data_IF_018162336299
#
_entry.id   IF_018162336299
#
_cell.length_a   1.000
_cell.length_b   1.000
_cell.length_c   1.000
_cell.angle_alpha   90.00
_cell.angle_beta   90.00
_cell.angle_gamma   90.00
#
_symmetry.space_group_name_H-M   'P 1'
#
loop_
_entity.id
_entity.type
_entity.pdbx_description
1 polymer ?
#
# COMPACT_ATOMS: atom_id res chain seq x y z
N UNK A 1 -15.44 10.02 0.65
CA UNK A 1 -14.35 9.67 1.69
C UNK A 1 -14.02 8.35 1.38
N UNK A 2 -12.94 8.34 0.97
CA UNK A 2 -12.53 6.74 1.14
C UNK A 2 -12.14 6.36 2.41
N UNK A 3 -12.65 5.12 2.67
CA UNK A 3 -12.61 4.52 4.23
C UNK A 3 -11.53 3.52 3.87
N UNK A 4 -10.97 4.15 4.82
CA UNK A 4 -9.31 3.07 5.20
C UNK A 4 -9.24 1.86 5.57
N UNK A 5 -10.55 1.12 6.75
CA UNK A 5 -10.64 0.14 6.97
C UNK A 5 -11.24 -0.91 5.53
N UNK A 6 -11.89 -0.17 4.10
CA UNK A 6 -12.00 -1.25 3.08
C UNK A 6 -10.09 -1.29 2.55
N UNK A 7 -9.64 -0.27 2.57
CA UNK A 7 -7.89 -0.88 2.20
C UNK A 7 -7.38 -1.80 3.06
N UNK A 8 -7.47 -1.57 4.28
CA UNK A 8 -7.13 -2.65 4.90
C UNK A 8 -7.65 -3.91 5.02
N UNK A 9 -9.13 -4.28 4.41
CA UNK A 9 -9.63 -5.66 4.04
C UNK A 9 -8.93 -5.67 3.14
N UNK A 10 -8.75 -5.43 1.69
CA UNK A 10 -7.80 -5.26 0.48
C UNK A 10 -6.34 -6.03 1.06
N UNK A 11 -5.35 -5.31 1.50
CA UNK A 11 -4.16 -6.20 2.14
C UNK A 11 -4.42 -7.21 2.78
N UNK A 12 -5.40 -7.29 3.47
CA UNK A 12 -5.27 -8.58 4.28
C UNK A 12 -5.80 -9.95 3.08
N UNK A 13 -6.49 -9.14 2.26
CA UNK A 13 -6.83 -10.48 1.47
C UNK A 13 -6.01 -10.44 0.03
N UNK A 14 -4.81 -10.28 0.40
CA UNK A 14 -3.61 -10.03 -0.78
C UNK A 14 -4.42 -9.69 -2.27
N UNK A 15 -5.12 -8.29 -2.31
CA UNK A 15 -5.24 -7.67 -3.62
C UNK A 15 -4.41 -6.37 -3.77
N UNK A 16 -4.46 -6.50 -5.07
CA UNK A 16 -2.87 -5.59 -5.38
C UNK A 16 -3.76 -4.38 -5.66
N UNK A 17 -3.43 -3.16 -5.07
CA UNK A 17 -3.34 -1.94 -4.76
C UNK A 17 -3.02 -0.83 -5.18
N UNK A 18 -3.49 -0.12 -6.79
CA UNK A 18 -3.26 1.24 -6.76
C UNK A 18 -3.85 2.26 -6.81
N UNK A 19 -3.02 3.26 -6.58
CA UNK A 19 -3.98 4.91 -6.25
C UNK A 19 -2.93 6.11 -6.51
N UNK A 20 -4.01 6.68 -6.64
CA UNK A 20 -2.89 8.71 -6.52
C UNK A 20 -2.93 9.25 -5.60
N UNK A 21 -2.50 10.09 -5.26
CA UNK A 21 -2.08 11.18 -4.09
C UNK A 21 -1.21 12.05 -4.26
N UNK A 22 -1.94 13.04 -4.54
CA UNK A 22 -1.18 14.22 -4.27
C UNK A 22 -0.39 14.50 -6.21
N UNK A 23 -1.17 14.04 -6.97
CA UNK A 23 -1.50 13.59 -8.93
C UNK A 23 -0.17 12.81 -9.35
N UNK A 24 0.50 11.73 -7.62
CA UNK A 24 1.57 10.98 -7.82
C UNK A 24 0.83 9.77 -8.20
N UNK A 25 1.07 8.50 -8.88
CA UNK A 25 0.24 6.97 -8.98
C UNK A 25 1.41 5.93 -7.76
N UNK A 26 0.41 5.68 -6.54
CA UNK A 26 1.42 4.60 -6.06
C UNK A 26 1.00 3.34 -5.79
N UNK A 27 1.66 1.81 -6.00
CA UNK A 27 1.16 0.57 -6.18
C UNK A 27 1.31 -0.02 -4.71
N UNK A 28 0.31 -0.86 -4.18
CA UNK A 28 0.40 -1.91 -3.08
C UNK A 28 0.99 -3.58 -4.14
N UNK A 29 1.41 -4.04 -4.03
CA UNK A 29 1.73 -5.27 -4.45
C UNK A 29 2.34 -6.66 -3.50
N UNK A 30 2.44 -7.72 -4.14
CA UNK A 30 2.91 -8.70 -3.02
C UNK A 30 3.69 -9.56 -3.67
N UNK A 31 5.35 -10.18 -2.99
CA UNK A 31 6.11 -11.09 -3.52
C UNK A 31 6.57 -12.12 -2.53
N UNK A 32 7.03 -12.96 -2.86
CA UNK A 32 7.99 -14.24 -1.82
C UNK A 32 9.21 -13.95 -1.97
N UNK A 33 9.66 -13.97 -1.04
CA UNK A 33 11.50 -13.96 -1.35
C UNK A 33 12.08 -14.95 -1.46
N UNK A 34 13.32 -15.48 -1.84
CA UNK A 34 14.15 -17.15 -1.82
C UNK A 34 14.23 -17.37 -0.77
N UNK A 35 13.69 -17.19 0.75
CA UNK A 35 13.23 -18.04 1.84
C UNK A 35 11.91 -17.78 1.94
N UNK A 36 11.40 -18.28 0.61
CA UNK A 36 9.61 -18.38 1.09
C UNK A 36 9.18 -17.52 1.86
N UNK A 37 9.23 -16.42 2.06
CA UNK A 37 8.61 -15.09 3.12
C UNK A 37 7.69 -14.32 1.91
N UNK A 38 6.49 -14.18 2.05
CA UNK A 38 5.91 -13.76 1.72
C UNK A 38 6.00 -12.27 2.17
N UNK A 39 6.03 -11.25 1.62
CA UNK A 39 6.00 -9.61 1.78
C UNK A 39 4.84 -8.86 0.64
N UNK A 40 4.88 -7.31 1.43
CA UNK A 40 4.03 -6.51 0.71
C UNK A 40 5.56 -5.90 0.15
N UNK A 41 5.17 -5.22 -0.88
CA UNK A 41 5.68 -4.07 -1.79
C UNK A 41 5.07 -2.86 -1.94
N UNK A 42 5.59 -1.58 -1.08
CA UNK A 42 5.01 -0.13 -1.29
C UNK A 42 5.61 0.85 -1.84
N UNK A 43 5.43 1.14 -3.10
CA UNK A 43 5.96 2.55 -3.75
C UNK A 43 5.33 3.30 -4.80
N UNK A 44 5.92 4.93 -4.87
CA UNK A 44 5.49 5.26 -6.00
C UNK A 44 5.84 4.40 -7.11
N UNK A 45 5.42 4.63 -8.15
CA UNK A 45 5.85 4.28 -9.86
C UNK A 45 6.90 4.56 -10.10
N UNK A 46 7.65 3.30 -10.64
CA UNK A 46 8.89 3.68 -10.88
C UNK A 46 10.41 4.02 -10.22
N UNK A 47 9.63 3.98 -8.99
CA UNK A 47 10.67 4.12 -8.00
C UNK A 47 10.81 2.72 -7.13
N UNK A 48 12.14 2.65 -6.43
CA UNK A 48 12.63 1.79 -5.20
C UNK A 48 11.29 1.26 -4.47
N UNK A 49 10.97 0.19 -3.79
CA UNK A 49 9.96 -0.16 -2.84
C UNK A 49 10.42 -0.14 -1.72
N UNK A 50 9.63 0.17 -0.84
CA UNK A 50 9.97 -0.17 0.53
C UNK A 50 8.81 -1.68 0.82
N UNK A 51 9.41 -2.43 1.35
CA UNK A 51 9.11 -3.83 1.32
C UNK A 51 8.66 -3.75 3.17
N UNK A 52 7.67 -4.79 3.40
CA UNK A 52 6.94 -4.99 4.79
C UNK A 52 6.73 -6.41 4.63
N UNK A 53 7.19 -7.06 5.83
CA UNK A 53 7.08 -8.51 6.28
C UNK A 53 5.90 -9.16 6.89
N UNK A 54 5.07 -7.63 7.34
CA UNK A 54 3.58 -8.23 8.26
C UNK A 54 2.88 -7.21 7.55
N UNK A 55 1.20 -7.28 7.94
CA UNK A 55 0.12 -6.87 7.46
C UNK A 55 0.45 -5.43 8.11
N UNK A 56 0.49 -5.99 9.65
CA UNK A 56 0.26 -4.71 10.55
C UNK A 56 1.26 -3.98 10.45
N UNK A 57 2.47 -4.33 10.17
CA UNK A 57 3.94 -3.48 10.33
C UNK A 57 3.30 -2.11 9.31
N UNK A 58 2.81 -2.83 8.06
CA UNK A 58 2.27 -1.86 6.57
C UNK A 58 0.98 -0.54 7.41
N UNK A 59 0.68 -1.53 7.58
CA UNK A 59 -0.86 -0.32 8.38
C UNK A 59 -0.32 0.36 9.27
N UNK A 60 0.82 0.44 10.32
CA UNK A 60 1.21 0.89 11.24
C UNK A 60 2.12 2.19 10.94
N UNK A 61 3.06 1.53 9.24
CA UNK A 61 4.25 2.14 9.08
C UNK A 61 4.22 2.71 7.92
N UNK A 62 3.72 2.59 6.65
CA UNK A 62 3.90 2.39 5.61
C UNK A 62 3.40 4.11 5.31
N UNK A 63 4.29 4.83 4.40
CA UNK A 63 4.18 6.60 4.61
C UNK A 63 4.43 6.94 2.99
N UNK A 64 3.80 8.33 2.91
CA UNK A 64 3.94 8.79 1.73
C UNK A 64 4.18 10.26 2.34
N UNK A 65 5.62 10.56 1.42
CA UNK A 65 6.46 11.66 2.67
C UNK A 65 6.66 11.37 3.80
N UNK A 66 6.04 12.14 4.85
CA UNK A 66 6.46 12.13 6.51
C UNK A 66 4.83 11.92 6.89
N UNK A 67 3.71 11.44 6.19
CA UNK A 67 2.16 11.53 6.39
C UNK A 67 2.30 9.65 6.27
N UNK A 68 1.31 9.22 7.35
CA UNK A 68 1.29 7.54 7.42
C UNK A 68 -0.47 7.44 6.66
N UNK A 69 -0.06 6.41 5.86
CA UNK A 69 -1.40 5.65 4.71
C UNK A 69 -2.86 6.22 5.03
N UNK A 70 -3.08 5.40 6.22
CA UNK A 70 -4.15 5.60 7.49
C UNK A 70 -4.35 7.40 7.50
N UNK A 71 -3.58 8.28 7.88
CA UNK A 71 -4.01 9.92 7.63
C UNK A 71 -4.27 10.45 6.39
N UNK A 72 -4.36 10.13 5.22
CA UNK A 72 -4.31 11.02 4.08
C UNK A 72 -4.98 9.79 3.26
N UNK A 73 -5.54 8.69 3.23
CA UNK A 73 -6.61 7.72 2.76
C UNK A 73 -8.10 8.48 2.27
N UNK A 74 -8.45 9.32 2.97
CA UNK A 74 -9.70 9.75 2.71
C UNK A 74 -9.49 11.18 1.47
N UNK A 75 -8.04 11.41 1.23
CA UNK A 75 -7.85 12.42 0.18
C UNK A 75 -7.47 11.45 -0.85
N UNK A 76 -7.31 10.26 -1.02
CA UNK A 76 -6.85 9.19 -2.35
C UNK A 76 -7.57 9.24 -3.20
N UNK A 77 -7.53 8.90 -3.98
CA UNK A 77 -8.20 9.15 -5.74
C UNK A 77 -7.81 7.67 -6.85
N UNK A 78 -8.76 7.58 -7.82
CA UNK A 78 -8.12 6.67 -8.65
C UNK A 78 -7.47 5.28 -8.25
N UNK A 79 -8.71 4.86 -7.36
CA UNK A 79 -8.03 3.31 -6.73
C UNK A 79 -8.53 2.16 -7.48
N UNK A 80 -7.55 1.36 -7.71
CA UNK A 80 -8.10 0.49 -8.55
C UNK A 80 -7.46 -1.07 -8.02
N UNK A 81 -8.45 -2.14 -7.67
CA UNK A 81 -7.57 -3.53 -6.93
C UNK A 81 -8.48 -4.07 -7.50
N UNK A 82 -7.08 -5.22 -7.82
CA UNK A 82 -6.78 -6.35 -8.67
C UNK A 82 -6.89 -8.10 -8.22
#
# INVERSE_FOLDING_TARGET
MNDFENFKNWIEMGDEVEFTYKGKRYSVTYFVNDSKQEGISFCEFYKEPVEFYKAEDFMNNAKIENELLKNIWDKVVDISVF
#
